data_IF_815455019539
#
_entry.id   IF_815455019539
#
_cell.length_a   1.000
_cell.length_b   1.000
_cell.length_c   1.000
_cell.angle_alpha   90.00
_cell.angle_beta   90.00
_cell.angle_gamma   90.00
#
_symmetry.space_group_name_H-M   'P 1'
#
loop_
_entity.id
_entity.type
_entity.pdbx_description
1 polymer ?
#
# COMPACT_ATOMS: atom_id res chain seq x y z
N UNK A 1 -79.12 -1.58 37.17
CA UNK A 1 -77.58 -0.60 36.53
C UNK A 1 -76.24 -1.41 36.95
N UNK A 2 -75.96 -1.66 36.18
CA UNK A 2 -74.70 -2.57 36.23
C UNK A 2 -73.34 -2.12 35.42
N UNK A 3 -72.57 -1.51 35.90
CA UNK A 3 -71.27 -0.71 35.41
C UNK A 3 -70.02 -1.72 34.90
N UNK A 4 -70.21 -1.93 33.78
CA UNK A 4 -68.61 -2.78 33.17
C UNK A 4 -67.48 -1.76 33.10
N UNK A 5 -66.52 -2.01 34.04
CA UNK A 5 -65.15 -1.42 34.00
C UNK A 5 -64.18 -2.42 33.21
N UNK A 6 -64.16 -1.53 32.04
CA UNK A 6 -63.24 -1.98 30.83
C UNK A 6 -61.76 -1.62 31.53
N UNK A 7 -61.06 -3.63 31.89
CA UNK A 7 -59.54 -3.08 31.78
C UNK A 7 -59.02 -2.87 30.72
N UNK A 8 -57.99 -1.89 30.57
CA UNK A 8 -57.53 -1.90 29.48
C UNK A 8 -55.63 -2.61 29.73
N UNK A 9 -55.95 -3.83 29.02
CA UNK A 9 -54.19 -3.89 28.89
C UNK A 9 -53.24 -3.07 28.37
N UNK A 10 -52.45 -2.30 28.92
CA UNK A 10 -51.55 -2.05 27.66
C UNK A 10 -50.13 -2.60 27.75
N UNK A 11 -50.07 -3.58 26.71
CA UNK A 11 -49.06 -4.58 26.41
C UNK A 11 -47.31 -3.64 25.88
N UNK A 12 -46.48 -3.43 26.73
CA UNK A 12 -45.34 -2.92 27.06
C UNK A 12 -44.31 -4.05 25.72
N UNK A 13 -44.46 -3.33 25.03
CA UNK A 13 -43.19 -3.73 23.78
C UNK A 13 -41.89 -3.57 23.97
N UNK A 14 -41.50 -4.32 24.87
CA UNK A 14 -39.95 -4.60 25.05
C UNK A 14 -38.96 -4.65 23.63
N UNK A 15 -38.68 -3.37 22.83
CA UNK A 15 -37.52 -3.43 22.16
C UNK A 15 -36.65 -3.81 22.32
N UNK A 16 -35.77 -5.21 22.33
CA UNK A 16 -34.90 -5.51 22.85
C UNK A 16 -33.99 -4.49 22.13
N UNK A 17 -32.75 -3.76 22.59
CA UNK A 17 -31.78 -3.58 22.21
C UNK A 17 -30.65 -4.82 22.21
N UNK A 18 -30.79 -5.42 20.52
CA UNK A 18 -29.46 -5.90 20.42
C UNK A 18 -28.07 -5.46 20.85
N UNK A 19 -27.03 -5.53 21.28
CA UNK A 19 -26.00 -4.96 21.49
C UNK A 19 -25.27 -5.20 20.46
N UNK A 20 -24.55 -3.76 19.47
CA UNK A 20 -23.86 -3.46 18.41
C UNK A 20 -22.43 -4.68 18.96
N UNK A 21 -22.45 -5.52 18.69
CA UNK A 21 -20.97 -6.22 18.57
C UNK A 21 -20.28 -5.30 17.60
N UNK A 22 -19.44 -4.57 18.16
CA UNK A 22 -18.10 -3.79 17.70
C UNK A 22 -17.08 -4.99 16.91
N UNK A 23 -17.07 -5.10 15.74
CA UNK A 23 -16.74 -6.24 15.17
C UNK A 23 -14.56 -5.77 15.29
N UNK A 24 -13.50 -5.94 15.77
CA UNK A 24 -12.47 -5.71 15.23
C UNK A 24 -11.62 -6.56 13.73
N UNK A 25 -11.31 -5.45 13.00
CA UNK A 25 -10.79 -6.19 11.60
C UNK A 25 -9.49 -6.10 11.79
N UNK A 26 -8.98 -7.87 11.24
CA UNK A 26 -7.54 -8.56 11.67
C UNK A 26 -7.50 -8.17 9.87
N UNK A 27 -5.76 -7.83 10.10
CA UNK A 27 -5.05 -7.32 8.84
C UNK A 27 -3.73 -8.23 8.72
N UNK A 28 -3.27 -8.92 7.81
CA UNK A 28 -1.96 -9.40 7.43
C UNK A 28 -1.14 -8.16 6.91
N UNK A 29 0.48 -8.26 7.63
CA UNK A 29 1.19 -7.26 7.57
C UNK A 29 2.44 -8.09 7.08
N UNK A 30 3.10 -7.11 6.84
CA UNK A 30 4.20 -7.05 6.38
C UNK A 30 5.06 -7.16 7.67
N UNK A 31 5.92 -8.58 8.20
CA UNK A 31 6.56 -8.39 9.24
C UNK A 31 8.55 -7.39 8.98
N UNK A 32 8.73 -6.87 10.21
CA UNK A 32 10.10 -6.67 10.34
C UNK A 32 11.03 -6.94 9.32
N UNK A 33 11.53 -8.45 9.06
CA UNK A 33 12.42 -9.28 8.43
C UNK A 33 11.77 -9.44 6.65
N UNK A 34 10.38 -9.45 7.03
CA UNK A 34 10.12 -9.15 5.30
C UNK A 34 10.63 -8.12 4.61
N UNK A 35 9.96 -7.09 5.23
CA UNK A 35 10.60 -5.45 5.06
C UNK A 35 12.18 -5.18 4.82
N UNK A 36 12.74 -5.76 5.51
CA UNK A 36 14.41 -5.77 6.01
C UNK A 36 14.88 -6.35 4.42
N UNK A 37 14.92 -7.83 4.10
CA UNK A 37 14.34 -8.62 3.10
C UNK A 37 13.95 -8.43 1.87
N UNK A 38 13.25 -7.10 1.51
CA UNK A 38 12.72 -6.31 0.43
C UNK A 38 13.82 -5.64 0.18
N UNK A 39 14.00 -4.64 1.28
CA UNK A 39 14.64 -2.93 1.01
C UNK A 39 15.87 -3.49 0.49
N UNK A 40 16.85 -4.20 0.97
CA UNK A 40 18.24 -4.80 1.05
C UNK A 40 18.31 -5.72 -0.57
N UNK A 41 17.51 -6.58 -0.28
CA UNK A 41 17.84 -6.82 -1.69
C UNK A 41 17.06 -6.02 -3.26
N UNK A 42 16.14 -5.03 -3.29
CA UNK A 42 16.05 -4.27 -3.89
C UNK A 42 17.18 -3.34 -4.10
N UNK A 43 17.89 -3.00 -3.03
CA UNK A 43 19.12 -1.70 -3.39
C UNK A 43 20.28 -3.01 -3.78
N UNK A 44 20.57 -4.16 -3.17
CA UNK A 44 21.38 -4.97 -3.81
C UNK A 44 21.57 -5.11 -5.13
N UNK A 45 19.79 -5.56 -5.84
CA UNK A 45 20.05 -5.85 -7.57
C UNK A 45 19.83 -4.83 -8.73
N UNK A 46 19.99 -3.62 -7.65
CA UNK A 46 20.47 -2.19 -8.20
C UNK A 46 21.42 -1.81 -8.16
N UNK A 47 22.65 -1.85 -7.02
CA UNK A 47 24.04 -1.97 -6.81
C UNK A 47 25.00 -2.56 -7.76
N UNK A 48 24.19 -3.65 -7.82
CA UNK A 48 24.95 -5.10 -9.02
C UNK A 48 24.92 -4.30 -10.50
N UNK A 49 24.29 -3.25 -10.61
CA UNK A 49 24.22 -2.70 -11.93
C UNK A 49 25.07 -1.70 -12.42
N UNK A 50 25.45 -1.01 -11.10
CA UNK A 50 26.52 0.33 -11.02
C UNK A 50 25.43 1.04 -11.10
N UNK A 51 24.02 1.14 -10.62
CA UNK A 51 22.95 1.93 -9.97
C UNK A 51 23.17 2.75 -8.57
N UNK A 52 22.90 3.72 -8.35
CA UNK A 52 23.05 4.96 -7.00
C UNK A 52 21.49 5.47 -6.64
N UNK A 53 21.00 4.25 -6.00
CA UNK A 53 18.81 4.71 -5.76
C UNK A 53 19.15 4.30 -4.37
N UNK A 54 17.83 4.96 -4.28
CA UNK A 54 16.81 5.14 -3.13
C UNK A 54 15.78 3.79 -2.97
N UNK A 55 15.87 2.94 -2.17
CA UNK A 55 14.53 2.52 -1.63
C UNK A 55 13.54 2.83 -0.41
N UNK A 56 12.19 2.35 -1.04
CA UNK A 56 11.11 2.64 0.02
C UNK A 56 10.37 1.09 0.11
N UNK A 57 10.15 0.75 1.49
CA UNK A 57 8.92 0.07 1.72
C UNK A 57 8.08 0.34 2.71
N UNK A 58 6.65 0.52 1.90
CA UNK A 58 5.54 1.41 2.98
C UNK A 58 4.87 0.11 3.45
N UNK A 59 4.17 0.18 4.46
CA UNK A 59 3.06 -0.67 4.80
C UNK A 59 1.64 -0.20 4.54
N UNK A 60 0.63 -1.30 4.61
CA UNK A 60 -0.68 -0.77 4.30
C UNK A 60 -1.40 -0.17 4.66
N UNK A 61 -0.81 0.97 5.23
CA UNK A 61 -1.55 1.94 5.83
C UNK A 61 -0.69 3.11 4.95
N UNK A 62 -0.02 2.77 4.66
CA UNK A 62 1.54 4.11 3.45
C UNK A 62 2.06 4.80 4.72
N UNK A 63 2.27 4.09 5.93
CA UNK A 63 3.84 4.84 6.68
C UNK A 63 4.97 4.00 5.88
N UNK A 64 5.64 4.88 6.12
CA UNK A 64 7.13 4.17 5.82
C UNK A 64 7.62 2.97 6.75
N UNK A 65 7.89 1.79 6.21
CA UNK A 65 8.22 0.66 6.91
C UNK A 65 10.09 0.28 7.44
N UNK A 66 10.31 0.65 5.77
CA UNK A 66 11.99 0.92 5.70
C UNK A 66 12.13 2.11 4.91
N UNK A 67 13.23 2.54 4.54
CA UNK A 67 13.84 3.26 3.73
C UNK A 67 15.21 3.02 3.68
N UNK A 68 15.81 3.22 2.51
CA UNK A 68 17.54 3.03 2.17
C UNK A 68 17.67 3.95 1.30
N UNK A 69 18.62 4.57 1.52
CA UNK A 69 19.56 5.36 0.92
C UNK A 69 21.03 4.70 0.34
N UNK A 70 20.88 4.47 -1.05
CA UNK A 70 22.49 3.61 -1.25
C UNK A 70 23.85 4.88 -1.73
N UNK A 71 24.95 4.42 -1.62
CA UNK A 71 25.71 5.23 -1.80
C UNK A 71 26.39 6.09 -3.19
N UNK A 72 26.24 7.69 -3.02
CA UNK A 72 26.37 8.33 -4.47
C UNK A 72 24.39 8.45 -4.70
N UNK A 73 23.57 7.92 -3.92
CA UNK A 73 22.07 8.22 -4.81
C UNK A 73 21.82 9.96 -4.41
N UNK A 74 21.10 10.50 -5.18
CA UNK A 74 20.82 11.60 -5.94
C UNK A 74 19.94 11.86 -4.52
N UNK A 75 19.62 13.47 -4.10
CA UNK A 75 18.84 13.63 -2.67
C UNK A 75 17.36 13.42 -2.74
N UNK A 76 16.98 13.15 -4.15
CA UNK A 76 15.34 13.52 -4.41
C UNK A 76 14.56 12.03 -4.93
N UNK A 77 15.65 11.04 -4.85
CA UNK A 77 15.55 9.52 -5.07
C UNK A 77 15.26 9.17 -3.59
N UNK A 78 15.12 9.82 -2.17
CA UNK A 78 14.40 9.27 -1.30
C UNK A 78 12.98 9.31 -1.27
N UNK A 79 12.48 10.75 -1.50
CA UNK A 79 11.32 11.07 -1.75
C UNK A 79 10.47 10.48 -2.81
N UNK A 80 11.32 10.35 -4.27
CA UNK A 80 10.21 9.49 -5.06
C UNK A 80 10.36 7.91 -5.08
N UNK A 81 11.13 7.24 -4.77
CA UNK A 81 10.78 5.80 -3.83
C UNK A 81 9.74 5.66 -3.00
N UNK A 82 9.92 6.68 -2.21
CA UNK A 82 8.97 7.03 -1.14
C UNK A 82 7.48 6.93 -2.05
N UNK A 83 7.24 7.87 -2.81
CA UNK A 83 6.06 7.74 -3.54
C UNK A 83 5.79 6.99 -4.57
N UNK A 84 6.26 6.79 -5.42
CA UNK A 84 6.43 5.56 -6.07
C UNK A 84 5.75 3.84 -5.41
N UNK A 85 6.52 4.12 -4.08
CA UNK A 85 5.97 2.64 -3.01
C UNK A 85 4.54 3.16 -2.74
N UNK A 86 4.03 4.16 -2.51
CA UNK A 86 2.55 4.58 -1.89
C UNK A 86 1.60 4.36 -2.91
N UNK A 87 2.06 5.21 -4.83
CA UNK A 87 1.44 4.91 -5.43
C UNK A 87 1.01 3.55 -6.01
N UNK A 88 1.95 2.87 -6.16
CA UNK A 88 1.42 1.35 -6.17
C UNK A 88 0.76 0.78 -4.93
N UNK A 89 0.86 0.79 -3.98
CA UNK A 89 0.18 0.24 -2.69
C UNK A 89 -1.20 0.98 -2.81
N UNK A 90 -1.55 2.32 -3.30
CA UNK A 90 -2.55 2.96 -3.52
C UNK A 90 -3.84 2.48 -4.16
N UNK A 91 -3.14 2.07 -5.37
CA UNK A 91 -3.76 1.53 -6.79
C UNK A 91 -3.63 0.57 -6.63
N UNK A 92 -2.95 -0.63 -6.06
CA UNK A 92 -2.84 -1.89 -6.25
C UNK A 92 -2.20 -2.50 -7.26
N UNK A 93 -1.21 -2.01 -7.98
CA UNK A 93 -0.65 -1.82 -9.34
C UNK A 93 0.47 -1.21 -9.33
N UNK A 94 1.56 -1.32 -10.46
CA UNK A 94 2.89 -0.87 -10.82
C UNK A 94 2.60 0.40 -10.90
N UNK A 95 3.68 0.88 -10.37
CA UNK A 95 3.24 2.81 -10.37
C UNK A 95 3.68 2.99 -12.10
N UNK A 96 4.80 2.26 -12.89
CA UNK A 96 4.41 2.10 -14.81
C UNK A 96 2.86 2.36 -15.08
N UNK A 97 2.14 1.26 -14.55
CA UNK A 97 0.73 1.48 -14.93
C UNK A 97 0.21 2.58 -14.81
N UNK A 98 -0.17 3.12 -13.62
CA UNK A 98 -0.71 4.31 -13.16
C UNK A 98 0.44 5.92 -14.15
N UNK A 99 1.21 5.50 -14.49
CA UNK A 99 1.91 6.01 -15.49
C UNK A 99 1.60 6.53 -17.01
N UNK A 100 0.86 5.27 -17.43
CA UNK A 100 0.34 5.36 -18.22
C UNK A 100 -0.71 6.00 -18.43
N UNK A 101 -1.74 5.51 -17.61
CA UNK A 101 -2.83 6.34 -17.55
C UNK A 101 -2.88 7.41 -17.38
N UNK A 102 -1.88 8.41 -16.53
CA UNK A 102 -2.05 9.74 -16.61
C UNK A 102 -1.72 10.29 -17.95
N UNK A 103 -0.90 9.61 -18.90
CA UNK A 103 -0.47 9.79 -20.19
C UNK A 103 -1.99 9.78 -20.94
N UNK A 104 -2.76 9.49 -20.83
CA UNK A 104 -4.00 9.20 -21.94
C UNK A 104 -5.08 9.92 -21.37
N UNK A 105 -5.04 9.81 -19.67
CA UNK A 105 -6.67 10.17 -19.42
C UNK A 105 -6.65 11.11 -18.44
N UNK A 106 -7.29 12.62 -18.83
CA UNK A 106 -7.54 13.77 -17.82
C UNK A 106 -7.56 13.32 -16.66
N UNK A 107 -8.47 12.31 -16.24
CA UNK A 107 -8.83 12.29 -14.57
C UNK A 107 -8.09 11.41 -14.07
N UNK A 108 -7.37 10.70 -14.85
CA UNK A 108 -5.99 10.09 -14.41
C UNK A 108 -5.10 11.49 -13.32
N UNK A 109 -4.61 12.68 -14.75
CA UNK A 109 -3.91 13.63 -14.34
C UNK A 109 -4.10 14.13 -12.81
N UNK A 110 -5.49 14.58 -12.90
CA UNK A 110 -6.21 15.04 -11.78
C UNK A 110 -5.77 14.02 -10.15
N UNK A 111 -6.28 12.63 -10.89
CA UNK A 111 -5.42 11.75 -9.46
C UNK A 111 -3.76 11.85 -9.21
N UNK A 112 -3.11 12.49 -10.23
CA UNK A 112 -2.01 12.50 -9.43
C UNK A 112 -1.04 13.53 -9.05
N UNK A 113 -2.11 14.41 -8.83
CA UNK A 113 -2.19 15.52 -7.74
C UNK A 113 -2.11 15.40 -6.53
N UNK A 114 -2.82 14.06 -6.02
CA UNK A 114 -2.83 13.79 -4.70
C UNK A 114 -1.62 13.50 -3.79
N UNK A 115 -1.86 14.23 -2.95
CA UNK A 115 -0.45 14.13 -1.49
C UNK A 115 0.34 12.48 -1.68
N UNK A 116 1.73 12.60 -1.92
CA UNK A 116 2.07 11.21 -2.50
C UNK A 116 1.97 10.50 -3.16
N UNK A 117 1.08 11.17 -4.26
CA UNK A 117 0.83 10.11 -5.89
C UNK A 117 2.04 10.32 -6.17
N UNK A 118 2.32 9.52 -7.23
CA UNK A 118 3.00 9.98 -8.20
C UNK A 118 3.41 9.09 -9.58
N UNK A 119 3.14 9.62 -10.85
CA UNK A 119 3.21 8.87 -12.18
C UNK A 119 4.93 8.27 -12.77
N UNK A 120 5.16 8.08 -12.22
CA UNK A 120 6.62 7.37 -12.29
C UNK A 120 7.24 6.16 -12.51
N UNK A 121 7.68 5.02 -12.95
CA UNK A 121 7.77 3.45 -13.02
C UNK A 121 8.63 3.41 -11.87
N UNK A 122 8.74 2.00 -11.29
CA UNK A 122 9.53 2.19 -10.39
C UNK A 122 9.23 1.36 -9.15
N UNK A 123 7.65 1.33 -8.96
CA UNK A 123 6.91 1.07 -7.74
C UNK A 123 5.90 -0.29 -7.87
N UNK A 124 5.94 -1.20 -7.21
CA UNK A 124 5.62 -2.33 -7.11
C UNK A 124 4.28 -2.50 -6.29
N UNK A 125 3.38 -3.08 -6.18
CA UNK A 125 2.45 -3.58 -4.87
C UNK A 125 3.32 -5.12 -4.28
N UNK A 126 2.92 -5.07 -2.88
CA UNK A 126 3.68 -5.90 -2.34
C UNK A 126 2.16 -6.80 -1.91
N UNK A 127 1.72 -7.96 -2.39
CA UNK A 127 0.62 -8.52 -2.60
C UNK A 127 0.81 -10.15 -2.45
N UNK A 128 -0.67 -10.98 -1.44
CA UNK A 128 -0.65 -12.32 -1.47
C UNK A 128 -2.57 -12.14 -1.86
N UNK A 129 -2.30 -12.57 -3.64
CA UNK A 129 -3.54 -12.52 -4.20
C UNK A 129 -4.19 -11.39 -4.68
N UNK A 130 -5.56 -10.60 -3.84
CA UNK A 130 -5.57 -9.45 -4.14
C UNK A 130 -5.22 -8.85 -3.07
N UNK A 131 -5.42 -9.23 -2.12
CA UNK A 131 -4.60 -8.32 -0.86
C UNK A 131 -3.31 -8.00 -0.84
N UNK A 132 -3.46 -6.20 -1.09
CA UNK A 132 -2.29 -5.89 -1.22
C UNK A 132 -1.93 -5.29 0.69
N UNK A 133 -0.60 -6.07 1.03
CA UNK A 133 0.28 -5.76 2.17
C UNK A 133 0.65 -4.53 2.01
N UNK A 134 1.12 -3.86 1.01
CA UNK A 134 2.15 -2.42 1.45
C UNK A 134 2.70 -2.63 -0.19
N UNK A 135 3.82 -1.72 -0.46
CA UNK A 135 4.01 -1.23 -1.80
C UNK A 135 5.98 -1.30 -1.37
N UNK A 136 6.46 -1.51 -2.61
CA UNK A 136 8.17 -1.01 -2.67
C UNK A 136 8.65 -0.55 -3.68
N UNK A 137 9.43 0.96 -4.49
CA UNK A 137 9.26 1.56 -4.65
C UNK A 137 11.16 2.14 -4.61
N UNK A 138 11.97 2.23 -6.07
CA UNK A 138 12.84 2.67 -6.25
C UNK A 138 12.87 3.83 -6.90
N UNK A 139 13.68 4.47 -6.65
CA UNK A 139 14.38 5.64 -7.79
C UNK A 139 15.47 6.10 -7.71
N UNK A 140 16.29 6.11 -9.02
CA UNK A 140 17.98 6.40 -9.19
C UNK A 140 18.06 5.96 -10.65
N UNK A 141 17.76 4.80 -11.01
CA UNK A 141 18.64 4.26 -11.96
C UNK A 141 17.75 5.19 -13.31
N UNK A 142 19.01 4.77 -14.03
CA UNK A 142 18.32 5.18 -15.47
C UNK A 142 17.24 4.30 -16.43
N UNK A 143 16.78 5.36 -17.00
CA UNK A 143 15.60 4.39 -18.02
C UNK A 143 14.79 3.64 -17.67
N UNK A 144 14.11 3.67 -16.44
CA UNK A 144 13.03 3.06 -15.79
C UNK A 144 13.69 1.49 -15.45
N UNK A 145 14.77 1.07 -15.07
CA UNK A 145 15.36 0.09 -14.46
C UNK A 145 15.06 0.20 -12.79
N UNK A 146 13.98 0.76 -12.74
CA UNK A 146 14.10 0.93 -10.71
C UNK A 146 12.89 -0.27 -11.07
N UNK A 147 11.81 -0.68 -11.52
CA UNK A 147 11.01 -1.62 -11.49
C UNK A 147 11.55 -3.04 -11.57
N UNK A 148 12.90 -3.63 -12.27
CA UNK A 148 13.19 -4.39 -11.87
C UNK A 148 13.78 -4.94 -11.11
N UNK A 149 14.38 -4.08 -10.09
CA UNK A 149 15.08 -4.06 -8.83
C UNK A 149 14.20 -4.08 -7.95
N UNK A 150 12.94 -3.35 -7.82
CA UNK A 150 11.46 -3.16 -6.45
C UNK A 150 11.12 -4.94 -6.95
N UNK A 151 11.02 -5.50 -8.00
CA UNK A 151 10.87 -6.80 -8.05
C UNK A 151 11.64 -7.92 -7.50
N UNK A 152 13.16 -7.48 -7.51
CA UNK A 152 13.84 -8.26 -7.48
C UNK A 152 13.66 -8.52 -5.58
N UNK A 153 13.90 -7.73 -5.34
CA UNK A 153 13.36 -7.33 -3.68
C UNK A 153 12.41 -8.53 -3.16
N UNK A 154 10.75 -8.25 -4.01
CA UNK A 154 9.61 -8.48 -3.86
C UNK A 154 9.92 -10.69 -3.48
N UNK A 155 10.96 -11.03 -4.78
CA UNK A 155 11.39 -12.27 -5.34
C UNK A 155 12.13 -12.83 -4.33
N UNK A 156 12.31 -12.09 -3.35
CA UNK A 156 13.45 -12.66 -1.66
C UNK A 156 12.45 -13.74 -1.05
N UNK A 157 11.29 -12.55 -0.67
CA UNK A 157 10.33 -13.19 -0.19
C UNK A 157 9.16 -14.01 -0.61
N UNK A 158 9.12 -14.13 -1.72
CA UNK A 158 7.84 -14.75 -2.92
C UNK A 158 7.27 -16.28 -2.25
N UNK A 159 8.36 -16.65 -1.29
CA UNK A 159 7.78 -18.61 -0.77
C UNK A 159 6.76 -18.06 0.34
N UNK A 160 6.67 -16.44 0.94
CA UNK A 160 6.38 -16.12 2.20
C UNK A 160 4.66 -15.34 1.75
N UNK A 161 4.65 -14.61 0.70
CA UNK A 161 3.28 -14.50 -0.33
C UNK A 161 2.40 -15.45 -0.86
N UNK A 162 2.09 -16.25 -0.11
CA UNK A 162 1.00 -17.59 -0.57
C UNK A 162 0.17 -17.61 0.33
#
# INVERSE_FOLDING_TARGET
MTTAFRLSLLAAACVGAWPAQAQLVTHRDLSYAMVKTIAEGALEACQAKGYHVSVTVVGRDGTILAQLRGDGAAPHTMENSRRKAYTALTFGAPSAQFAQQVAKDPGAQQRATLPGVIGIPGGLPIKIGEDVLGGVGISGSPGGNDEPCSQAGINRIASQLR
#
